data_IF_007175114599
#
_entry.id   IF_007175114599
#
_cell.length_a   1.000
_cell.length_b   1.000
_cell.length_c   1.000
_cell.angle_alpha   90.00
_cell.angle_beta   90.00
_cell.angle_gamma   90.00
#
_symmetry.space_group_name_H-M   'P 1'
#
loop_
_entity.id
_entity.type
_entity.pdbx_description
1 polymer ?
#
# COMPACT_ATOMS: atom_id res chain seq x y z
N UNK A 1 17.05 -9.55 -2.81
CA UNK A 1 15.79 -9.92 -4.24
C UNK A 1 16.37 -9.55 -5.53
N UNK A 2 16.54 -9.94 -6.44
CA UNK A 2 16.30 -9.04 -8.15
C UNK A 2 15.84 -8.11 -8.57
N UNK A 3 16.19 -6.91 -8.99
CA UNK A 3 15.37 -5.46 -9.52
C UNK A 3 13.68 -6.42 -10.51
N UNK A 4 14.05 -7.18 -11.26
CA UNK A 4 12.64 -7.75 -11.99
C UNK A 4 11.73 -8.60 -11.04
N UNK A 5 12.48 -8.93 -9.71
CA UNK A 5 11.67 -9.66 -8.92
C UNK A 5 11.09 -8.53 -8.15
N UNK A 6 11.62 -7.64 -7.55
CA UNK A 6 10.76 -6.58 -7.05
C UNK A 6 9.77 -5.91 -8.43
N UNK A 7 10.06 -5.55 -8.88
CA UNK A 7 8.86 -4.97 -9.92
C UNK A 7 7.99 -5.48 -9.83
N UNK A 8 8.17 -6.93 -10.78
CA UNK A 8 6.68 -7.78 -9.75
C UNK A 8 6.11 -7.80 -8.86
N UNK A 9 6.57 -7.80 -8.11
CA UNK A 9 5.79 -8.16 -6.86
C UNK A 9 5.21 -6.39 -6.38
N UNK A 10 5.67 -5.68 -6.32
CA UNK A 10 4.74 -3.87 -6.74
C UNK A 10 3.97 -4.03 -7.49
N UNK A 11 4.13 -4.66 -8.69
CA UNK A 11 2.80 -4.52 -9.77
C UNK A 11 1.90 -5.40 -9.56
N UNK A 12 2.52 -6.33 -8.88
CA UNK A 12 1.25 -7.60 -8.12
C UNK A 12 0.62 -6.65 -7.47
N UNK A 13 1.21 -5.84 -5.76
CA UNK A 13 -0.23 -5.48 -4.89
C UNK A 13 -0.49 -4.27 -5.69
N UNK A 14 -0.07 -3.24 -6.62
CA UNK A 14 -1.10 -2.51 -7.50
C UNK A 14 -1.78 -2.79 -8.25
N UNK A 15 -1.74 -3.75 -8.79
CA UNK A 15 -3.04 -4.33 -9.43
C UNK A 15 -4.24 -4.71 -8.24
N UNK A 16 -3.57 -5.87 -7.25
CA UNK A 16 -4.36 -5.81 -6.21
C UNK A 16 -5.62 -5.13 -5.53
N UNK A 17 -4.46 -3.80 -5.24
CA UNK A 17 -5.37 -2.74 -4.68
C UNK A 17 -6.31 -2.08 -5.60
N UNK A 18 -6.20 -2.03 -6.92
CA UNK A 18 -6.92 -1.90 -8.19
C UNK A 18 -8.34 -2.38 -7.74
N UNK A 19 -7.96 -4.07 -8.40
CA UNK A 19 -9.25 -4.51 -7.92
C UNK A 19 -10.06 -4.49 -6.43
N UNK A 20 -9.67 -4.54 -5.49
CA UNK A 20 -10.09 -4.15 -4.19
C UNK A 20 -10.74 -2.90 -3.47
N UNK A 21 -10.26 -1.83 -4.28
CA UNK A 21 -11.05 -0.10 -4.51
C UNK A 21 -12.04 -0.12 -5.20
N UNK A 22 -11.74 -0.76 -6.71
CA UNK A 22 -12.58 -1.22 -7.49
C UNK A 22 -14.03 -1.75 -6.72
N UNK A 23 -14.03 -2.90 -5.76
CA UNK A 23 -15.00 -3.81 -5.08
C UNK A 23 -15.87 -2.59 -3.92
N UNK A 24 -15.47 -1.62 -3.52
CA UNK A 24 -15.90 -1.03 -2.48
C UNK A 24 -16.81 -0.06 -3.11
N UNK A 25 -17.72 -0.08 -3.53
CA UNK A 25 -19.28 0.40 -4.16
C UNK A 25 -18.75 2.04 -4.29
N UNK A 26 -17.65 2.22 -4.86
CA UNK A 26 -17.63 3.79 -4.89
C UNK A 26 -16.82 4.48 -3.89
N UNK A 27 -16.61 4.21 -2.88
CA UNK A 27 -16.67 5.15 -1.39
C UNK A 27 -14.71 5.22 -1.64
N UNK A 28 -14.17 5.02 -3.07
CA UNK A 28 -12.55 5.38 -3.08
C UNK A 28 -12.38 5.82 -4.04
N UNK A 29 -11.34 6.87 -4.55
CA UNK A 29 -10.97 6.55 -6.10
C UNK A 29 -9.12 6.87 -5.87
N UNK A 30 -8.67 6.47 -7.15
CA UNK A 30 -7.28 6.69 -7.07
C UNK A 30 -6.42 6.76 -8.27
N UNK A 31 -5.10 6.81 -8.15
CA UNK A 31 -4.08 7.61 -9.43
C UNK A 31 -2.49 6.76 -9.11
N UNK A 32 -2.91 5.93 -10.27
CA UNK A 32 -1.92 4.65 -10.42
C UNK A 32 -0.67 5.58 -11.95
N UNK A 33 0.78 5.70 -10.77
CA UNK A 33 1.22 6.75 -12.23
C UNK A 33 2.88 5.57 -12.34
N UNK A 34 2.90 4.39 -12.48
CA UNK A 34 4.04 3.62 -12.63
C UNK A 34 4.76 3.46 -10.91
N UNK A 35 5.64 4.25 -10.75
CA UNK A 35 6.23 4.56 -9.59
C UNK A 35 5.30 4.89 -8.29
N UNK A 36 4.29 5.43 -8.36
CA UNK A 36 3.15 6.10 -7.64
C UNK A 36 2.21 5.69 -7.65
N UNK A 37 1.45 4.83 -5.96
CA UNK A 37 -0.03 4.53 -6.20
C UNK A 37 -0.55 5.45 -5.34
N UNK A 38 -1.72 6.15 -5.73
CA UNK A 38 -2.43 7.32 -4.45
C UNK A 38 -4.09 6.72 -4.13
N UNK A 39 -4.36 6.52 -3.21
CA UNK A 39 -5.44 6.05 -2.84
C UNK A 39 -6.09 7.37 -1.97
N UNK A 40 -7.10 7.82 -2.60
CA UNK A 40 -8.16 8.84 -2.69
C UNK A 40 -9.09 8.77 -1.53
N UNK A 41 -9.15 9.16 -0.67
CA UNK A 41 -10.08 9.27 0.58
C UNK A 41 -11.48 9.83 0.01
N UNK A 42 -12.46 9.43 1.42
CA UNK A 42 -14.24 10.34 0.77
C UNK A 42 -13.56 11.44 1.24
N UNK A 43 -12.77 12.16 2.51
CA UNK A 43 -13.04 13.27 2.88
C UNK A 43 -11.65 13.84 2.16
N UNK A 44 -10.90 13.48 0.31
CA UNK A 44 -9.95 13.81 0.09
C UNK A 44 -8.37 13.90 0.67
N UNK A 45 -8.53 13.66 1.66
CA UNK A 45 -7.06 12.90 1.93
C UNK A 45 -6.71 12.07 1.40
N UNK A 46 -5.51 11.41 1.53
CA UNK A 46 -4.31 10.29 0.00
C UNK A 46 -3.81 9.64 1.28
N UNK A 47 -3.62 8.46 1.32
CA UNK A 47 -2.56 7.21 1.06
C UNK A 47 -1.57 7.40 -0.21
N UNK A 48 -0.64 7.52 -0.07
CA UNK A 48 0.50 7.44 -1.26
C UNK A 48 1.50 6.44 -0.79
N UNK A 49 1.53 5.04 -1.99
CA UNK A 49 2.53 4.08 -1.85
C UNK A 49 3.44 4.51 -3.04
N UNK A 50 4.71 4.38 -2.90
CA UNK A 50 5.80 4.73 -3.38
C UNK A 50 6.63 3.65 -3.48
N UNK A 51 6.69 3.20 -4.77
CA UNK A 51 7.78 2.59 -5.21
C UNK A 51 9.51 3.02 -5.42
N UNK A 52 10.65 2.17 -4.12
CA UNK A 52 11.59 2.68 -4.15
C UNK A 52 12.56 1.19 -5.06
N UNK A 53 12.97 1.44 -6.05
CA UNK A 53 13.79 0.44 -6.79
C UNK A 53 15.57 0.30 -6.30
N UNK A 54 16.21 1.95 -5.68
CA UNK A 54 17.22 1.52 -5.52
C UNK A 54 17.74 1.15 -3.94
N UNK A 55 16.44 1.07 -3.31
CA UNK A 55 16.51 0.49 -1.78
C UNK A 55 15.71 -0.93 -1.85
N UNK A 56 14.92 -1.33 -2.83
CA UNK A 56 13.60 -2.71 -3.23
C UNK A 56 12.70 -2.48 -1.80
N UNK A 57 12.52 -1.22 -1.30
CA UNK A 57 11.51 -0.81 -0.69
C UNK A 57 9.85 -0.52 -1.40
N UNK A 58 8.91 -0.93 -0.76
CA UNK A 58 8.02 0.22 -0.70
C UNK A 58 7.71 0.73 -0.08
N UNK A 59 7.29 2.60 -0.29
CA UNK A 59 6.83 3.17 0.96
C UNK A 59 5.51 3.47 0.90
N UNK A 60 4.75 4.28 2.41
CA UNK A 60 3.51 4.26 2.66
C UNK A 60 3.25 5.32 3.12
N UNK A 61 2.96 7.20 3.10
CA UNK A 61 2.92 8.25 3.67
C UNK A 61 1.48 8.24 3.73
N UNK A 62 0.72 8.48 4.72
CA UNK A 62 -1.07 8.74 5.48
C UNK A 62 -0.73 10.07 5.48
N UNK A 63 -2.28 10.43 6.04
CA UNK A 63 -2.40 11.69 6.79
C UNK A 63 -1.32 12.01 8.37
N UNK A 64 -0.92 10.88 8.88
CA UNK A 64 -0.64 11.12 10.20
C UNK A 64 1.09 10.23 10.00
N UNK A 65 1.43 9.48 9.48
CA UNK A 65 2.70 9.32 9.32
C UNK A 65 3.64 7.94 8.21
N UNK A 66 4.76 8.04 7.70
CA UNK A 66 5.33 7.52 7.02
C UNK A 66 6.18 6.25 7.21
N UNK A 67 5.61 5.44 6.19
CA UNK A 67 6.36 3.82 6.52
C UNK A 67 7.27 3.62 5.26
N UNK A 68 8.44 2.54 5.77
CA UNK A 68 9.40 1.78 4.85
C UNK A 68 9.04 0.60 4.98
N UNK A 69 8.75 -0.17 4.01
CA UNK A 69 8.89 -1.75 3.95
C UNK A 69 9.57 -2.29 2.96
N UNK A 70 10.61 -3.08 3.67
CA UNK A 70 11.71 -4.12 3.40
C UNK A 70 10.84 -5.82 2.97
N UNK A 71 11.45 -6.45 1.72
CA UNK A 71 10.63 -7.68 1.75
C UNK A 71 11.51 -8.66 2.16
N UNK A 72 10.94 -9.68 3.25
CA UNK A 72 11.41 -10.40 4.05
C UNK A 72 11.46 -11.81 3.40
N UNK A 73 12.58 -12.58 4.07
CA UNK A 73 12.55 -14.07 3.23
C UNK A 73 10.75 -14.73 3.14
N UNK A 74 10.21 -14.34 4.15
CA UNK A 74 9.53 -15.21 4.43
C UNK A 74 8.02 -14.68 3.70
N UNK A 75 8.29 -14.01 2.30
CA UNK A 75 7.03 -13.17 1.59
C UNK A 75 6.45 -11.92 2.20
N UNK A 76 6.80 -11.62 2.89
CA UNK A 76 5.90 -10.35 4.16
C UNK A 76 6.98 -8.87 3.68
N UNK A 77 6.08 -8.13 3.70
CA UNK A 77 6.54 -6.75 3.39
C UNK A 77 6.30 -6.24 5.02
N UNK A 78 7.44 -5.89 5.69
CA UNK A 78 7.50 -5.71 7.02
C UNK A 78 8.43 -4.32 7.54
N UNK A 79 8.02 -3.49 7.74
CA UNK A 79 8.05 -2.08 8.45
C UNK A 79 9.20 -1.71 9.16
N UNK A 80 10.78 -0.86 8.27
CA UNK A 80 12.12 -1.22 9.07
C UNK A 80 12.28 -0.26 10.85
N UNK A 81 11.30 -0.14 11.19
CA UNK A 81 11.32 0.70 12.27
C UNK A 81 10.45 0.31 13.79
N UNK A 82 9.20 -0.40 12.81
CA UNK A 82 8.40 -0.57 13.86
C UNK A 82 7.83 -2.41 13.69
N UNK A 83 8.34 -2.98 12.34
CA UNK A 83 8.21 -4.29 12.37
C UNK A 83 6.73 -5.18 11.78
N UNK A 84 5.50 -3.84 11.53
CA UNK A 84 4.87 -3.86 11.37
C UNK A 84 4.48 -4.50 9.83
N UNK A 85 3.59 -4.69 9.40
CA UNK A 85 3.36 -6.03 8.08
C UNK A 85 2.40 -4.85 7.39
N UNK A 86 2.91 -4.72 5.76
CA UNK A 86 2.38 -3.39 5.39
C UNK A 86 0.43 -3.72 4.86
N UNK A 87 0.29 -5.10 4.73
CA UNK A 87 -1.18 -5.26 3.97
C UNK A 87 -2.16 -4.77 5.23
N UNK A 88 -1.61 -5.63 6.71
CA UNK A 88 -2.18 -5.41 7.74
C UNK A 88 -2.22 -3.74 8.70
N UNK A 89 -1.16 -3.08 7.70
CA UNK A 89 -0.89 -1.47 8.49
C UNK A 89 -1.98 -0.79 7.05
N UNK A 90 -2.00 -1.47 6.05
CA UNK A 90 -2.57 -0.48 5.11
C UNK A 90 -4.08 -0.68 5.36
N UNK A 91 -4.76 -1.95 5.82
CA UNK A 91 -6.26 -1.79 6.50
C UNK A 91 -6.51 -0.99 7.58
N UNK A 92 -5.58 -0.88 8.08
CA UNK A 92 -5.88 0.46 9.35
C UNK A 92 -5.39 1.56 9.00
N UNK A 93 -4.30 2.00 8.22
CA UNK A 93 -4.54 3.12 7.58
C UNK A 93 -5.88 3.88 7.20
N UNK A 94 -6.60 2.92 5.60
CA UNK A 94 -7.74 3.00 5.41
C UNK A 94 -9.06 3.72 6.00
N UNK A 95 -8.87 2.26 7.01
CA UNK A 95 -10.05 2.77 7.99
C UNK A 95 -9.78 3.94 8.52
N UNK A 96 -8.56 4.28 9.14
CA UNK A 96 -8.74 5.27 10.26
C UNK A 96 -8.66 6.64 9.61
N UNK A 97 -8.43 6.79 8.04
CA UNK A 97 -8.81 7.87 7.01
C UNK A 97 -9.96 7.98 6.62
N UNK A 98 -10.35 6.72 6.51
CA UNK A 98 -12.20 6.82 6.15
C UNK A 98 -12.97 7.07 7.13
N UNK A 99 -12.66 6.71 8.15
CA UNK A 99 -13.59 7.28 9.59
C UNK A 99 -14.29 6.01 9.59
N UNK A 100 -14.33 4.96 8.98
CA UNK A 100 -15.61 3.73 9.00
C UNK A 100 -14.48 2.13 9.02
N UNK A 101 -15.11 1.16 9.29
CA UNK A 101 -13.84 -0.02 9.25
C UNK A 101 -14.01 -0.53 7.56
N UNK A 102 -13.06 -0.46 7.24
CA UNK A 102 -12.39 -0.71 5.35
C UNK A 102 -11.47 -1.90 5.31
N UNK A 103 -11.74 -3.11 5.25
CA UNK A 103 -11.25 -3.92 4.93
C UNK A 103 -10.54 -4.47 3.19
N UNK A 104 -9.47 -4.64 2.77
CA UNK A 104 -9.82 -4.51 1.38
C UNK A 104 -9.09 -5.97 1.33
N UNK A 105 -8.65 -6.90 2.51
CA UNK A 105 -8.53 -8.49 2.32
C UNK A 105 -7.40 -8.52 0.85
N UNK A 106 -6.22 -7.78 0.92
CA UNK A 106 -5.19 -8.31 0.46
C UNK A 106 -4.28 -9.31 1.32
N UNK A 107 -3.32 -10.10 0.64
CA UNK A 107 -2.42 -10.36 1.38
C UNK A 107 -0.77 -10.88 0.18
N UNK A 108 0.20 -11.34 0.70
CA UNK A 108 1.14 -11.65 0.26
C UNK A 108 1.09 -13.17 -1.00
#
# INVERSE_FOLDING_TARGET
MKDAQYDQLIDDIFIALEDALDAQEQAFDYDSNGDIFTIIMPDNSKIVLNKQPPLQQLWMATKFNGHHFNYEDDGRWIDERTGVEFFSFLDEAVSKQAGFDVVLALQS
#
